data_IF_111279367320
#
_entry.id   IF_111279367320
#
_cell.length_a   1.000
_cell.length_b   1.000
_cell.length_c   1.000
_cell.angle_alpha   90.00
_cell.angle_beta   90.00
_cell.angle_gamma   90.00
#
_symmetry.space_group_name_H-M   'P 1'
#
loop_
_entity.id
_entity.type
_entity.pdbx_description
1 polymer ?
#
# COMPACT_ATOMS: atom_id res chain seq x y z
N UNK A 1 -47.04 -16.69 10.43
CA UNK A 1 -47.69 -15.96 9.16
C UNK A 1 -46.38 -16.13 7.97
N UNK A 2 -46.87 -16.14 7.02
CA UNK A 2 -45.43 -17.15 6.30
C UNK A 2 -45.72 -15.35 4.74
N UNK A 3 -44.52 -14.82 4.64
CA UNK A 3 -44.23 -14.13 3.55
C UNK A 3 -43.55 -14.62 2.97
N UNK A 4 -43.17 -14.92 1.69
CA UNK A 4 -42.95 -15.17 0.49
C UNK A 4 -42.58 -13.61 -0.13
N UNK A 5 -40.80 -14.15 -0.79
CA UNK A 5 -40.05 -13.60 -1.36
C UNK A 5 -40.45 -13.77 -2.75
N UNK A 6 -40.82 -12.86 -3.33
CA UNK A 6 -41.22 -12.98 -5.40
C UNK A 6 -39.50 -12.86 -5.69
N UNK A 7 -38.94 -13.76 -6.45
CA UNK A 7 -37.70 -13.35 -7.08
C UNK A 7 -37.89 -12.88 -8.41
N UNK A 8 -37.44 -11.29 -8.81
CA UNK A 8 -37.50 -11.29 -10.18
C UNK A 8 -36.28 -11.46 -10.51
N UNK A 9 -36.19 -12.17 -11.64
CA UNK A 9 -35.21 -12.48 -12.82
C UNK A 9 -35.16 -11.29 -13.67
N UNK A 10 -34.12 -10.22 -14.00
CA UNK A 10 -34.30 -9.83 -14.85
C UNK A 10 -32.54 -10.15 -16.00
N UNK A 11 -33.08 -11.01 -17.12
CA UNK A 11 -32.07 -11.26 -17.79
C UNK A 11 -31.70 -10.25 -18.79
N UNK A 12 -30.96 -9.36 -19.02
CA UNK A 12 -30.09 -8.27 -20.10
C UNK A 12 -29.21 -8.94 -20.88
N UNK A 13 -29.42 -9.61 -22.07
CA UNK A 13 -28.51 -9.64 -23.01
C UNK A 13 -28.27 -8.70 -24.12
N UNK A 14 -27.07 -8.25 -24.06
CA UNK A 14 -26.51 -6.91 -25.50
C UNK A 14 -25.28 -7.60 -25.65
N UNK A 15 -25.82 -8.26 -26.63
CA UNK A 15 -24.89 -8.19 -27.84
C UNK A 15 -24.06 -6.95 -28.88
N UNK A 16 -22.80 -6.60 -28.46
CA UNK A 16 -22.54 -5.23 -29.15
C UNK A 16 -21.12 -6.16 -29.71
N UNK A 17 -21.45 -6.54 -31.09
CA UNK A 17 -20.71 -6.17 -32.30
C UNK A 17 -20.19 -4.75 -32.51
N UNK A 18 -18.61 -4.36 -32.22
CA UNK A 18 -18.00 -3.71 -32.36
C UNK A 18 -16.45 -3.93 -33.30
N UNK A 19 -16.79 -4.08 -34.62
CA UNK A 19 -15.64 -3.72 -35.33
C UNK A 19 -15.11 -2.70 -35.14
N UNK A 20 -14.02 -2.71 -34.70
CA UNK A 20 -13.35 -1.35 -34.98
C UNK A 20 -11.48 -1.86 -35.45
N UNK A 21 -12.11 -2.30 -36.74
CA UNK A 21 -10.63 -1.85 -38.05
C UNK A 21 -9.70 -0.91 -37.47
N UNK A 22 -8.24 -1.14 -37.59
CA UNK A 22 -7.16 0.20 -38.18
C UNK A 22 -7.09 0.96 -37.23
N UNK A 23 -5.99 0.84 -36.29
CA UNK A 23 -5.44 1.95 -35.72
C UNK A 23 -3.84 1.64 -36.32
N UNK A 24 -3.67 2.51 -37.10
CA UNK A 24 -2.46 2.51 -37.74
C UNK A 24 -1.67 3.65 -36.57
N UNK A 25 -0.81 2.51 -35.62
CA UNK A 25 -0.15 3.75 -34.57
C UNK A 25 0.78 4.43 -35.46
N UNK A 26 0.60 6.01 -35.58
CA UNK A 26 1.88 6.38 -36.21
C UNK A 26 2.60 6.81 -34.98
N UNK A 27 3.67 6.79 -35.23
CA UNK A 27 5.04 6.89 -34.40
C UNK A 27 5.10 8.42 -33.81
N UNK A 28 4.64 8.90 -32.55
CA UNK A 28 4.32 9.77 -32.04
C UNK A 28 6.37 10.16 -31.23
N UNK A 29 6.67 10.61 -32.45
CA UNK A 29 8.21 11.40 -31.90
C UNK A 29 8.06 12.54 -31.11
N UNK A 30 7.58 11.77 -29.42
CA UNK A 30 7.51 13.00 -28.69
C UNK A 30 9.13 13.69 -28.55
N UNK A 31 9.06 15.13 -28.71
CA UNK A 31 10.79 15.60 -28.36
C UNK A 31 10.79 15.82 -26.79
N UNK A 32 11.73 15.43 -26.78
CA UNK A 32 12.18 15.58 -25.13
C UNK A 32 11.38 15.85 -24.04
N UNK A 33 10.54 15.23 -23.16
CA UNK A 33 9.46 14.87 -22.15
C UNK A 33 11.15 14.51 -21.84
N UNK A 34 11.61 15.32 -20.64
CA UNK A 34 12.73 14.90 -19.91
C UNK A 34 12.57 13.38 -19.08
N UNK A 35 13.63 12.71 -18.94
CA UNK A 35 13.08 11.39 -18.44
C UNK A 35 13.37 11.99 -17.15
N UNK A 36 11.66 11.78 -16.69
CA UNK A 36 11.76 11.85 -14.96
C UNK A 36 11.77 10.43 -14.97
N UNK A 37 13.17 10.43 -14.63
CA UNK A 37 13.71 9.12 -14.52
C UNK A 37 12.56 8.96 -12.90
N UNK A 38 12.27 7.84 -13.16
CA UNK A 38 11.45 7.58 -12.01
C UNK A 38 12.72 7.42 -11.42
N UNK A 39 12.24 7.65 -10.14
CA UNK A 39 13.25 7.77 -8.90
C UNK A 39 12.85 6.24 -8.47
N UNK A 40 13.57 5.42 -8.72
CA UNK A 40 13.84 4.02 -7.67
C UNK A 40 13.44 4.18 -6.62
N UNK A 41 12.59 4.20 -5.54
CA UNK A 41 12.81 4.17 -4.18
C UNK A 41 13.40 3.17 -3.77
N UNK A 42 14.95 3.00 -4.19
CA UNK A 42 15.42 1.54 -4.11
C UNK A 42 15.24 1.18 -2.70
N UNK A 43 14.81 0.55 -1.85
CA UNK A 43 14.38 0.20 -0.40
C UNK A 43 16.16 -0.60 -0.67
N UNK A 44 16.69 0.43 0.29
CA UNK A 44 18.66 -0.34 0.67
C UNK A 44 18.28 -0.80 1.90
N UNK A 45 17.67 -2.01 2.07
CA UNK A 45 17.45 -3.11 2.83
C UNK A 45 19.13 -2.76 3.92
N UNK A 46 19.41 -2.18 4.92
CA UNK A 46 20.28 -2.15 5.96
C UNK A 46 20.27 -3.93 6.68
N UNK A 47 20.64 -4.49 5.71
CA UNK A 47 20.72 -5.72 6.35
C UNK A 47 21.49 -6.22 7.62
N UNK A 48 20.74 -5.55 8.78
CA UNK A 48 21.23 -6.15 10.19
C UNK A 48 20.45 -7.39 10.50
N UNK A 49 19.60 -8.16 9.94
CA UNK A 49 19.33 -9.24 10.74
C UNK A 49 18.37 -8.83 11.30
N UNK A 50 17.43 -8.04 11.27
CA UNK A 50 16.76 -7.01 12.59
C UNK A 50 15.34 -7.19 11.71
N UNK A 51 14.09 -7.72 12.26
CA UNK A 51 12.89 -7.45 11.91
C UNK A 51 11.95 -6.25 11.90
N UNK A 52 11.51 -5.80 10.86
CA UNK A 52 10.27 -4.65 10.95
C UNK A 52 8.78 -4.64 10.96
N UNK A 53 8.73 -3.85 11.37
CA UNK A 53 6.98 -3.59 11.35
C UNK A 53 6.41 -2.29 10.91
N UNK A 54 6.23 -2.28 9.41
CA UNK A 54 5.97 -1.34 8.79
C UNK A 54 4.62 -0.99 8.54
N UNK A 55 3.91 -0.13 9.10
CA UNK A 55 2.42 0.53 9.45
C UNK A 55 2.48 1.48 8.14
N UNK A 56 2.64 1.89 7.00
CA UNK A 56 2.77 2.80 5.98
C UNK A 56 3.70 3.04 5.66
N UNK A 57 4.16 3.29 4.27
CA UNK A 57 4.95 4.93 3.64
C UNK A 57 3.79 5.96 3.26
N UNK A 58 4.39 7.22 3.33
CA UNK A 58 4.18 8.46 2.86
C UNK A 58 4.90 9.26 1.96
N UNK A 59 4.96 9.86 0.98
CA UNK A 59 5.11 10.40 0.44
C UNK A 59 5.56 12.08 1.01
N UNK A 60 4.48 12.56 2.15
CA UNK A 60 4.11 13.95 2.21
C UNK A 60 4.54 13.78 3.72
N UNK A 61 5.80 14.50 3.98
CA UNK A 61 5.93 14.43 5.65
C UNK A 61 4.75 14.47 6.68
N UNK A 62 3.77 15.38 6.24
CA UNK A 62 2.68 15.60 7.05
C UNK A 62 1.73 14.61 7.39
N UNK A 63 1.23 13.80 6.35
CA UNK A 63 0.81 12.40 6.01
C UNK A 63 0.99 11.45 7.05
N UNK A 64 2.77 11.48 6.86
CA UNK A 64 3.37 10.32 7.99
C UNK A 64 3.31 11.04 9.22
N UNK A 65 3.01 11.79 10.01
CA UNK A 65 3.20 12.42 11.41
C UNK A 65 1.20 12.11 11.67
N UNK A 66 0.39 12.20 10.75
CA UNK A 66 -0.61 12.02 11.36
C UNK A 66 -1.04 10.65 11.52
N UNK A 67 -0.36 9.59 10.78
CA UNK A 67 -0.53 8.29 10.50
C UNK A 67 0.38 7.75 11.54
N UNK A 68 1.82 8.02 12.10
CA UNK A 68 2.19 8.27 13.40
C UNK A 68 1.57 8.25 14.81
N UNK A 69 0.69 9.60 14.64
CA UNK A 69 -0.18 9.65 15.90
C UNK A 69 -1.64 8.66 15.63
N UNK A 70 -1.88 8.65 14.76
CA UNK A 70 -2.86 7.39 14.52
C UNK A 70 -2.74 5.96 14.94
N UNK A 71 -1.11 5.49 14.60
CA UNK A 71 -0.81 4.45 14.96
C UNK A 71 -0.49 4.16 16.47
N UNK A 72 0.11 5.33 17.20
CA UNK A 72 0.52 5.79 18.42
C UNK A 72 -0.37 5.35 19.89
N UNK A 73 -1.99 6.61 19.05
CA UNK A 73 -2.90 6.41 20.02
C UNK A 73 -3.48 4.42 19.81
N UNK A 74 -3.16 4.01 19.20
CA UNK A 74 -3.36 2.58 18.88
C UNK A 74 -2.72 1.67 19.78
N UNK A 75 -1.76 2.10 20.77
CA UNK A 75 -1.04 1.72 21.56
C UNK A 75 0.32 1.17 21.36
N UNK A 76 0.54 1.44 20.00
CA UNK A 76 1.88 1.38 19.00
C UNK A 76 2.92 2.56 19.42
N UNK A 77 3.47 2.39 20.70
CA UNK A 77 3.91 3.76 21.25
C UNK A 77 5.46 3.89 20.68
N UNK A 78 5.96 3.24 20.58
CA UNK A 78 7.57 2.91 19.96
C UNK A 78 7.56 2.72 18.54
N UNK A 79 6.07 3.58 17.70
CA UNK A 79 6.44 3.44 16.29
C UNK A 79 7.27 4.79 16.08
N UNK A 80 7.96 4.50 14.94
CA UNK A 80 8.55 6.25 15.01
C UNK A 80 8.60 6.65 13.01
N UNK A 81 9.07 7.22 12.54
CA UNK A 81 9.26 7.93 11.02
C UNK A 81 10.70 7.80 10.32
N UNK A 82 11.11 7.18 9.91
CA UNK A 82 12.15 7.03 8.90
C UNK A 82 11.78 7.81 7.73
N UNK A 83 13.08 8.39 7.60
CA UNK A 83 13.35 8.98 6.46
C UNK A 83 13.90 8.56 5.03
N UNK A 84 13.71 7.61 3.58
CA UNK A 84 13.74 6.42 3.09
C UNK A 84 13.95 7.52 2.02
N UNK A 85 15.23 8.04 1.54
CA UNK A 85 15.33 8.78 0.18
C UNK A 85 14.08 9.82 -0.19
N UNK A 86 12.90 9.25 -0.71
CA UNK A 86 11.97 9.98 -1.38
C UNK A 86 10.07 9.81 -0.31
N UNK A 87 10.65 8.65 0.70
CA UNK A 87 9.36 8.65 1.06
C UNK A 87 9.46 8.29 2.99
N UNK A 88 8.31 8.43 3.77
CA UNK A 88 8.58 8.66 4.89
C UNK A 88 7.47 7.28 5.26
N UNK A 89 8.71 6.62 5.92
CA UNK A 89 8.07 5.19 6.35
C UNK A 89 7.15 5.13 8.10
N UNK A 90 6.28 4.47 8.78
CA UNK A 90 6.57 4.53 9.53
C UNK A 90 5.95 3.04 9.81
N UNK A 91 7.20 3.16 11.28
CA UNK A 91 7.84 1.73 11.48
C UNK A 91 8.31 1.45 13.09
N UNK A 92 8.22 0.46 13.26
CA UNK A 92 9.24 -0.24 14.39
C UNK A 92 10.13 -1.15 14.17
N UNK A 93 11.42 -1.02 14.57
CA UNK A 93 12.48 -1.57 13.75
C UNK A 93 13.02 -2.28 15.22
N UNK A 94 14.06 -2.56 14.74
CA UNK A 94 14.84 -3.68 15.64
C UNK A 94 14.24 -4.63 16.74
N UNK A 95 13.46 -5.43 16.14
CA UNK A 95 12.47 -6.47 16.31
C UNK A 95 13.41 -7.94 16.18
N UNK A 96 13.17 -8.75 17.25
CA UNK A 96 13.35 -10.17 16.59
C UNK A 96 11.74 -10.59 16.27
N UNK A 97 12.10 -11.83 15.05
CA UNK A 97 11.00 -12.27 14.06
C UNK A 97 9.53 -12.43 15.63
N UNK A 98 9.64 -13.25 16.53
CA UNK A 98 8.53 -13.45 17.08
C UNK A 98 7.79 -12.30 17.45
N UNK A 99 9.38 -11.21 18.11
CA UNK A 99 8.38 -9.90 18.25
C UNK A 99 7.31 -9.26 17.55
N UNK A 100 8.14 -9.13 15.88
CA UNK A 100 7.57 -8.36 14.98
C UNK A 100 6.43 -9.20 14.72
N UNK A 101 6.06 -10.62 14.38
CA UNK A 101 4.83 -11.21 14.16
C UNK A 101 4.03 -11.02 15.02
N UNK A 102 4.29 -11.42 16.48
CA UNK A 102 3.58 -10.57 17.58
C UNK A 102 3.12 -9.60 17.95
N UNK A 103 3.90 -8.36 16.89
CA UNK A 103 3.29 -6.74 16.88
C UNK A 103 2.16 -6.98 15.67
N UNK A 104 2.77 -7.71 14.25
CA UNK A 104 1.98 -7.69 13.28
C UNK A 104 0.59 -8.19 13.70
N UNK A 105 0.53 -8.93 14.27
CA UNK A 105 -0.66 -9.77 14.63
C UNK A 105 -2.04 -8.71 15.55
N UNK A 106 -0.91 -8.22 16.70
CA UNK A 106 -1.36 -7.82 17.08
C UNK A 106 -2.14 -5.77 17.08
N UNK A 107 -1.71 -5.53 15.75
CA UNK A 107 -1.89 -4.69 14.84
C UNK A 107 -2.63 -4.83 13.99
N UNK A 108 -3.49 -5.90 13.24
CA UNK A 108 -4.31 -6.40 12.12
C UNK A 108 -5.54 -6.76 12.84
N UNK A 109 -5.67 -7.52 14.38
CA UNK A 109 -6.78 -7.15 15.40
C UNK A 109 -7.06 -6.23 15.31
N UNK A 110 -6.21 -4.94 15.56
CA UNK A 110 -6.91 -3.44 15.54
C UNK A 110 -7.21 -2.66 13.95
N UNK A 111 -7.59 -3.65 13.56
CA UNK A 111 -7.59 -3.37 11.84
C UNK A 111 -6.80 -2.22 10.77
N UNK A 112 -5.43 -2.37 11.81
CA UNK A 112 -4.16 -1.59 10.82
C UNK A 112 -3.41 -2.75 10.14
N UNK A 113 -3.45 -2.55 8.77
CA UNK A 113 -2.66 -3.21 7.98
C UNK A 113 -1.30 -2.79 8.21
N UNK A 114 -0.80 -4.16 8.09
CA UNK A 114 0.83 -3.99 8.23
C UNK A 114 2.01 -5.07 7.44
N UNK A 115 3.02 -4.70 7.24
CA UNK A 115 4.01 -5.68 6.52
C UNK A 115 5.29 -5.87 7.84
N UNK A 116 5.65 -6.91 7.67
CA UNK A 116 6.60 -7.67 8.58
C UNK A 116 7.69 -7.80 7.52
N UNK A 117 9.01 -6.90 7.73
CA UNK A 117 9.95 -7.33 6.53
C UNK A 117 11.25 -7.48 7.67
N UNK A 118 12.01 -8.10 6.83
CA UNK A 118 13.77 -7.86 7.45
C UNK A 118 14.90 -7.11 6.73
N UNK A 119 15.05 -6.37 7.69
CA UNK A 119 16.13 -5.10 7.79
C UNK A 119 17.56 -5.53 7.37
#
# INVERSE_FOLDING_TARGET
>A
MKRTLVTTLLAGTALMLGSAAGSTAAPSHSPGVGRISAMTCDQKGTGTGDWEVTFGTRVIRRKAVALLASVRRKGFRRALIEREQCLYEVSIIHLSHDRANTLAHRARRKGIRVLVVQS
#
